data_IF_820304795828
#
_entry.id   IF_820304795828
#
_cell.length_a   1.000
_cell.length_b   1.000
_cell.length_c   1.000
_cell.angle_alpha   90.00
_cell.angle_beta   90.00
_cell.angle_gamma   90.00
#
_symmetry.space_group_name_H-M   'P 1'
#
loop_
_entity.id
_entity.type
_entity.pdbx_description
1 polymer ?
#
# COMPACT_ATOMS: atom_id res chain seq x y z
N UNK A 1 -37.28 -48.87 -37.36
CA UNK A 1 -38.68 -47.81 -36.78
C UNK A 1 -38.89 -48.12 -35.54
N UNK A 2 -38.70 -46.86 -34.78
CA UNK A 2 -38.66 -46.87 -33.91
C UNK A 2 -38.76 -45.06 -33.39
N UNK A 3 -39.70 -45.02 -33.89
CA UNK A 3 -39.87 -43.41 -33.43
C UNK A 3 -39.62 -43.01 -31.79
N UNK A 4 -38.53 -42.01 -31.55
CA UNK A 4 -38.83 -41.66 -30.13
C UNK A 4 -39.19 -40.24 -30.29
N UNK A 5 -40.65 -39.91 -30.04
CA UNK A 5 -40.92 -38.29 -30.46
C UNK A 5 -40.34 -37.78 -29.16
N UNK A 6 -39.27 -37.15 -29.06
CA UNK A 6 -38.84 -35.88 -28.05
C UNK A 6 -40.16 -35.18 -27.26
N UNK A 7 -41.04 -35.83 -26.56
CA UNK A 7 -41.79 -35.00 -25.46
C UNK A 7 -40.62 -34.02 -24.46
N UNK A 8 -40.89 -32.73 -25.30
CA UNK A 8 -40.66 -31.53 -24.83
C UNK A 8 -41.56 -31.41 -23.54
N UNK A 9 -40.71 -32.28 -21.83
CA UNK A 9 -40.85 -31.61 -20.93
C UNK A 9 -41.37 -30.26 -20.64
N UNK A 10 -42.55 -29.56 -21.16
CA UNK A 10 -42.89 -27.99 -20.35
C UNK A 10 -43.30 -27.95 -18.94
N UNK A 11 -42.42 -28.31 -17.83
CA UNK A 11 -42.21 -27.92 -16.63
C UNK A 11 -43.20 -26.49 -16.47
N UNK A 12 -44.25 -26.68 -16.74
CA UNK A 12 -45.32 -25.29 -15.85
C UNK A 12 -45.07 -25.49 -14.85
N UNK A 13 -44.27 -24.84 -13.91
CA UNK A 13 -43.94 -24.47 -12.47
C UNK A 13 -45.43 -23.69 -12.44
N UNK A 14 -45.93 -24.43 -11.67
CA UNK A 14 -47.17 -23.53 -10.88
C UNK A 14 -46.81 -22.74 -10.18
N UNK A 15 -47.03 -21.23 -10.57
CA UNK A 15 -46.80 -20.45 -9.60
C UNK A 15 -47.88 -20.25 -8.72
N UNK A 16 -47.66 -20.45 -7.58
CA UNK A 16 -48.48 -20.48 -6.51
C UNK A 16 -49.55 -19.46 -6.35
N UNK A 17 -50.61 -19.34 -6.54
CA UNK A 17 -51.75 -18.21 -6.36
C UNK A 17 -51.52 -17.18 -5.21
N UNK A 18 -50.94 -16.24 -5.58
CA UNK A 18 -50.87 -15.00 -5.15
C UNK A 18 -52.46 -14.58 -4.88
N UNK A 19 -53.52 -14.49 -4.80
CA UNK A 19 -54.26 -14.01 -4.07
C UNK A 19 -54.02 -12.61 -3.78
N UNK A 20 -54.92 -11.52 -4.45
CA UNK A 20 -54.40 -10.04 -4.36
C UNK A 20 -55.07 -9.91 -2.68
N UNK A 21 -54.43 -10.48 -1.32
CA UNK A 21 -55.15 -9.52 -0.30
C UNK A 21 -55.13 -7.73 -0.99
N UNK A 22 -56.45 -7.81 -0.97
CA UNK A 22 -56.41 -5.96 -1.50
C UNK A 22 -56.65 -5.18 -0.19
N UNK A 23 -55.42 -4.47 -0.07
CA UNK A 23 -54.99 -3.73 1.17
C UNK A 23 -56.74 -2.50 1.29
N UNK A 24 -57.10 -2.54 2.11
CA UNK A 24 -58.30 -1.86 2.54
C UNK A 24 -58.29 -0.17 2.47
N UNK A 25 -57.87 0.47 1.74
CA UNK A 25 -57.97 1.91 1.93
C UNK A 25 -56.87 2.38 1.47
N UNK A 26 -56.13 1.66 0.29
CA UNK A 26 -54.94 2.55 -1.15
C UNK A 26 -56.26 3.26 -2.33
N UNK A 27 -55.77 4.29 -1.87
CA UNK A 27 -56.56 5.36 -2.83
C UNK A 27 -55.59 5.23 -4.56
N UNK A 28 -56.44 4.45 -5.21
CA UNK A 28 -55.83 4.40 -6.56
C UNK A 28 -54.77 5.39 -7.13
N UNK A 29 -53.80 4.96 -6.94
CA UNK A 29 -52.87 6.12 -7.93
C UNK A 29 -53.63 6.89 -9.28
N UNK A 30 -54.20 7.96 -8.88
CA UNK A 30 -53.75 8.53 -10.18
C UNK A 30 -52.81 9.30 -10.96
N UNK A 31 -52.66 8.83 -11.82
CA UNK A 31 -51.45 9.21 -12.42
C UNK A 31 -51.24 11.02 -12.62
N UNK A 32 -50.57 11.90 -12.10
CA UNK A 32 -50.57 13.12 -11.80
C UNK A 32 -50.16 13.58 -13.19
N UNK A 33 -50.57 13.06 -14.49
CA UNK A 33 -49.96 13.96 -15.70
C UNK A 33 -51.19 13.16 -16.65
N UNK A 34 -52.29 12.96 -16.24
CA UNK A 34 -53.01 13.27 -17.25
C UNK A 34 -54.27 14.59 -17.25
N UNK A 35 -53.02 15.60 -17.53
CA UNK A 35 -53.84 17.02 -17.94
C UNK A 35 -54.11 17.17 -18.89
N UNK A 36 -55.66 17.63 -19.15
CA UNK A 36 -55.77 17.97 -20.43
C UNK A 36 -55.23 19.37 -21.43
N UNK A 37 -53.84 19.00 -21.99
CA UNK A 37 -52.91 19.35 -22.63
C UNK A 37 -53.84 18.87 -24.30
N UNK A 38 -54.67 19.89 -24.61
CA UNK A 38 -55.70 19.89 -26.12
C UNK A 38 -54.10 19.90 -26.86
N UNK A 39 -54.09 18.34 -27.62
CA UNK A 39 -53.77 18.04 -29.02
C UNK A 39 -53.35 19.04 -29.77
N UNK A 40 -52.27 20.16 -29.51
CA UNK A 40 -51.64 20.94 -30.10
C UNK A 40 -50.32 21.45 -30.17
N UNK A 41 -49.67 20.38 -30.96
CA UNK A 41 -48.45 20.78 -31.43
C UNK A 41 -47.55 21.53 -30.28
N UNK A 42 -46.94 20.66 -29.24
CA UNK A 42 -45.97 20.91 -28.24
C UNK A 42 -45.02 20.81 -29.07
N UNK A 43 -44.11 22.22 -29.17
CA UNK A 43 -42.92 22.41 -30.13
C UNK A 43 -41.68 21.78 -29.66
N UNK A 44 -41.16 21.64 -30.73
CA UNK A 44 -39.75 20.27 -30.54
C UNK A 44 -38.98 20.95 -29.26
N UNK A 45 -39.02 20.23 -28.38
CA UNK A 45 -38.24 20.64 -27.29
C UNK A 45 -36.55 20.46 -27.88
N UNK A 46 -35.92 21.82 -27.66
CA UNK A 46 -34.61 21.81 -28.24
C UNK A 46 -34.13 21.03 -27.62
N UNK A 47 -33.41 20.03 -28.36
CA UNK A 47 -32.36 18.76 -27.77
C UNK A 47 -31.54 19.43 -27.31
N UNK A 48 -31.50 19.68 -25.88
CA UNK A 48 -29.95 20.00 -25.10
C UNK A 48 -29.08 19.03 -25.30
N UNK A 49 -28.28 19.85 -25.27
CA UNK A 49 -26.96 19.13 -25.14
C UNK A 49 -27.02 18.06 -24.02
N UNK A 50 -26.27 17.06 -24.48
CA UNK A 50 -26.56 15.65 -23.35
C UNK A 50 -25.93 16.27 -22.00
N UNK A 51 -26.29 16.50 -21.22
CA UNK A 51 -25.95 16.29 -19.68
C UNK A 51 -24.61 15.66 -19.68
N UNK A 52 -23.41 16.32 -19.77
CA UNK A 52 -22.29 15.65 -19.42
C UNK A 52 -22.58 15.10 -18.13
N UNK A 53 -22.04 13.86 -17.63
CA UNK A 53 -22.46 12.96 -16.46
C UNK A 53 -21.36 13.58 -15.79
N UNK A 54 -21.36 14.42 -14.52
CA UNK A 54 -20.80 15.32 -13.54
C UNK A 54 -19.84 13.53 -12.86
N UNK A 55 -18.96 14.07 -13.46
CA UNK A 55 -17.36 12.65 -12.84
C UNK A 55 -17.61 12.69 -11.80
N UNK A 56 -18.17 11.85 -11.16
CA UNK A 56 -17.58 11.86 -9.69
C UNK A 56 -16.28 11.98 -9.29
N UNK A 57 -16.67 12.88 -8.55
CA UNK A 57 -14.96 13.92 -8.28
C UNK A 57 -14.41 13.05 -7.02
N UNK A 58 -14.79 12.02 -5.91
CA UNK A 58 -14.69 11.32 -5.38
C UNK A 58 -13.74 10.23 -5.85
N UNK A 59 -14.07 9.77 -6.98
CA UNK A 59 -13.20 8.61 -7.41
C UNK A 59 -11.56 9.16 -8.13
N UNK A 60 -12.00 10.56 -8.48
CA UNK A 60 -10.56 11.42 -9.19
C UNK A 60 -9.72 11.49 -7.52
N UNK A 61 -10.41 12.42 -6.98
CA UNK A 61 -9.40 12.46 -5.35
C UNK A 61 -9.01 11.09 -4.92
N UNK A 62 -9.93 10.12 -4.91
CA UNK A 62 -9.08 8.55 -4.43
C UNK A 62 -8.01 8.32 -5.59
N UNK A 63 -8.23 8.35 -6.83
CA UNK A 63 -7.00 7.94 -7.57
C UNK A 63 -5.91 9.02 -7.38
N UNK A 64 -6.07 10.26 -7.12
CA UNK A 64 -4.53 11.09 -6.76
C UNK A 64 -3.97 10.78 -5.26
N UNK A 65 -4.95 10.41 -4.14
CA UNK A 65 -4.56 10.28 -3.40
C UNK A 65 -3.57 8.88 -3.21
N UNK A 66 -4.16 7.64 -4.37
CA UNK A 66 -3.29 6.77 -4.55
C UNK A 66 -1.91 6.92 -5.40
N UNK A 67 -2.21 7.62 -6.11
CA UNK A 67 -0.55 8.13 -6.57
C UNK A 67 0.41 8.71 -5.82
N UNK A 68 -0.21 9.53 -4.63
CA UNK A 68 0.43 10.42 -3.78
C UNK A 68 0.98 9.19 -2.83
N UNK A 69 0.09 8.51 -2.40
CA UNK A 69 0.15 7.44 -1.39
C UNK A 69 1.69 6.31 -1.81
N UNK A 70 1.14 6.28 -3.19
CA UNK A 70 2.42 4.79 -3.86
C UNK A 70 4.04 5.90 -3.91
N UNK A 71 3.75 7.13 -4.28
CA UNK A 71 5.32 8.01 -4.30
C UNK A 71 5.49 8.32 -3.10
N UNK A 72 4.52 8.60 -1.88
CA UNK A 72 5.40 8.41 -0.38
C UNK A 72 5.76 7.05 -0.20
N UNK A 73 5.87 6.20 -0.47
CA UNK A 73 5.94 4.79 0.08
C UNK A 73 7.54 4.31 -0.65
N UNK A 74 7.69 4.84 -1.94
CA UNK A 74 8.73 4.83 -2.57
C UNK A 74 10.12 5.87 -2.04
N UNK A 75 9.26 6.84 -1.35
CA UNK A 75 10.50 7.70 -0.75
C UNK A 75 10.77 7.30 0.40
N UNK A 76 10.11 6.92 0.82
CA UNK A 76 10.24 5.85 2.35
C UNK A 76 10.76 4.64 2.21
N UNK A 77 11.02 4.02 1.44
CA UNK A 77 11.86 2.90 0.90
C UNK A 77 13.53 3.24 0.42
N UNK A 78 13.43 4.57 -0.63
CA UNK A 78 14.74 4.79 -0.73
C UNK A 78 15.12 5.73 0.72
N UNK A 79 14.77 6.45 1.49
CA UNK A 79 15.42 6.66 2.67
C UNK A 79 16.13 5.62 3.47
N UNK A 80 15.18 4.81 3.84
CA UNK A 80 15.68 3.28 4.41
C UNK A 80 16.65 2.64 4.04
N UNK A 81 16.35 2.93 2.58
CA UNK A 81 18.19 1.82 1.61
C UNK A 81 18.85 3.30 2.19
N UNK A 82 18.88 4.21 1.91
CA UNK A 82 19.64 5.54 1.85
C UNK A 82 20.54 5.42 3.79
N UNK A 83 19.94 5.15 4.91
CA UNK A 83 19.63 4.97 5.74
C UNK A 83 20.85 3.19 6.51
N UNK A 84 20.33 2.48 5.76
CA UNK A 84 21.15 1.20 5.99
C UNK A 84 22.44 1.53 5.15
N UNK A 85 22.70 1.55 4.04
CA UNK A 85 23.79 2.36 3.45
C UNK A 85 24.85 3.27 3.94
N UNK A 86 24.64 4.24 4.69
CA UNK A 86 24.81 5.46 6.08
C UNK A 86 25.38 3.96 7.50
N UNK A 87 24.46 3.53 7.91
CA UNK A 87 25.23 2.19 8.86
C UNK A 87 25.96 1.58 8.26
N UNK A 88 26.13 0.77 7.25
CA UNK A 88 27.08 -0.06 6.93
C UNK A 88 28.45 0.40 6.38
N UNK A 89 28.08 1.91 6.15
CA UNK A 89 29.33 2.49 5.46
C UNK A 89 30.40 3.16 7.35
N UNK A 90 29.47 3.04 8.51
CA UNK A 90 29.92 3.33 9.66
C UNK A 90 30.18 1.86 10.72
N UNK A 91 29.83 0.82 10.27
CA UNK A 91 30.35 -0.25 10.61
C UNK A 91 31.65 -0.83 9.72
N UNK A 92 31.93 -0.30 8.08
CA UNK A 92 33.21 -0.84 7.50
C UNK A 92 34.09 0.13 8.10
N UNK A 93 33.61 1.90 9.11
CA UNK A 93 34.94 2.64 9.21
C UNK A 93 35.46 2.01 10.89
N UNK A 94 34.35 1.18 11.48
CA UNK A 94 34.39 0.92 12.68
C UNK A 94 35.32 -0.59 12.59
N UNK A 95 35.24 -0.97 11.15
CA UNK A 95 36.01 -2.47 11.26
C UNK A 95 37.35 -1.68 10.81
N UNK A 96 37.80 -0.96 9.95
CA UNK A 96 39.29 -0.48 9.15
C UNK A 96 39.68 0.06 10.88
N UNK A 97 38.94 1.05 11.42
CA UNK A 97 39.59 1.42 12.55
C UNK A 97 40.26 0.36 14.05
N UNK A 98 39.54 -0.85 13.45
CA UNK A 98 39.84 -2.25 14.80
C UNK A 98 40.67 -2.69 14.01
N UNK A 99 40.88 -2.93 12.38
CA UNK A 99 42.16 -3.32 12.19
C UNK A 99 43.76 -2.76 12.17
N UNK A 100 43.26 -1.38 12.10
CA UNK A 100 44.20 -0.44 12.15
C UNK A 100 44.94 -0.64 13.88
N UNK A 101 44.01 -0.56 14.64
CA UNK A 101 44.54 -0.59 16.57
C UNK A 101 44.85 -2.10 16.48
N UNK A 102 44.90 -3.45 15.80
CA UNK A 102 44.95 -4.49 15.72
C UNK A 102 46.58 -4.45 15.62
N UNK A 103 47.36 -3.57 14.19
CA UNK A 103 47.54 -4.03 13.43
C UNK A 103 49.22 -3.07 14.21
N UNK A 104 48.66 -1.88 15.02
CA UNK A 104 49.44 -1.01 15.80
C UNK A 104 49.90 -1.47 17.22
N UNK A 105 48.77 -2.57 17.30
CA UNK A 105 49.14 -3.53 18.57
C UNK A 105 50.31 -4.70 18.50
N UNK A 106 50.02 -5.14 16.99
CA UNK A 106 51.64 -6.47 16.93
C UNK A 106 52.37 -5.58 16.32
N UNK A 107 52.36 -4.33 15.96
CA UNK A 107 53.72 -4.13 15.70
C UNK A 107 54.46 -3.02 16.77
N UNK A 108 53.46 -2.77 17.74
CA UNK A 108 54.15 -2.10 18.82
C UNK A 108 54.73 -3.06 20.10
N UNK A 109 53.98 -4.27 19.95
CA UNK A 109 54.75 -5.20 20.59
C UNK A 109 55.95 -5.66 20.32
N UNK A 110 56.85 -4.90 21.51
CA UNK A 110 58.42 -5.90 21.36
C UNK A 110 58.36 -6.80 21.21
N UNK A 111 59.73 -7.00 20.34
CA UNK A 111 59.91 -9.05 20.41
C UNK A 111 60.14 -9.26 21.21
N UNK A 112 59.12 -10.28 21.84
CA UNK A 112 59.22 -10.90 23.49
C UNK A 112 60.50 -11.33 22.83
N UNK A 113 62.01 -10.89 24.02
CA UNK A 113 63.00 -10.99 24.14
C UNK A 113 62.83 -12.41 24.12
N UNK A 114 63.52 -13.40 23.17
CA UNK A 114 63.46 -14.82 23.51
C UNK A 114 63.49 -15.65 24.71
N UNK A 115 62.34 -16.10 24.97
CA UNK A 115 62.49 -16.90 26.24
C UNK A 115 63.09 -18.34 25.53
N UNK A 116 64.44 -17.85 26.29
CA UNK A 116 65.43 -19.33 26.19
C UNK A 116 65.16 -20.40 27.35
N UNK A 117 64.03 -20.42 27.64
CA UNK A 117 63.99 -21.57 28.73
C UNK A 117 64.09 -23.01 27.88
N UNK A 118 65.78 -23.48 27.96
CA UNK A 118 65.46 -24.96 27.19
C UNK A 118 64.97 -25.53 28.48
N UNK A 119 64.13 -27.08 27.65
CA UNK A 119 63.71 -27.95 28.03
C UNK A 119 64.80 -28.72 28.92
N UNK A 120 64.60 -29.32 29.74
CA UNK A 120 64.51 -31.18 29.76
C UNK A 120 62.93 -31.53 30.33
N UNK A 121 62.91 -32.54 29.46
CA UNK A 121 62.42 -33.54 30.51
C UNK A 121 60.82 -34.12 30.63
N UNK A 122 60.04 -34.44 29.53
CA UNK A 122 59.34 -35.87 30.06
C UNK A 122 58.39 -36.30 31.39
N UNK A 123 57.88 -35.92 31.56
CA UNK A 123 56.45 -36.37 32.74
C UNK A 123 55.04 -36.58 31.77
N UNK A 124 54.85 -37.49 31.65
CA UNK A 124 53.25 -37.74 31.80
C UNK A 124 51.97 -37.82 32.84
N UNK A 125 51.21 -36.70 32.41
CA UNK A 125 50.23 -36.03 33.18
C UNK A 125 49.31 -37.51 33.20
N UNK A 126 48.58 -37.64 34.19
CA UNK A 126 47.60 -38.87 34.30
C UNK A 126 45.97 -38.13 33.98
N UNK A 127 45.62 -38.92 33.32
CA UNK A 127 44.20 -38.85 32.91
C UNK A 127 43.59 -38.35 34.47
N UNK A 128 43.11 -37.38 34.14
CA UNK A 128 41.81 -36.87 35.07
C UNK A 128 40.55 -36.50 34.36
N UNK A 129 39.61 -36.93 34.36
CA UNK A 129 38.69 -36.48 33.92
C UNK A 129 37.97 -35.38 34.57
N UNK A 130 38.44 -33.86 34.31
CA UNK A 130 37.88 -33.19 34.98
C UNK A 130 37.04 -32.10 34.08
N UNK A 131 35.76 -31.70 34.00
CA UNK A 131 34.75 -31.11 33.70
C UNK A 131 34.88 -29.69 33.23
N UNK A 132 34.97 -29.38 32.38
CA UNK A 132 35.08 -27.54 32.29
C UNK A 132 34.77 -26.81 33.24
N UNK A 133 34.54 -25.96 34.25
CA UNK A 133 33.50 -25.55 34.74
C UNK A 133 33.98 -24.15 34.16
N UNK A 134 32.95 -23.54 33.34
CA UNK A 134 33.28 -22.24 32.35
C UNK A 134 33.00 -21.19 33.36
N UNK A 135 33.88 -20.55 34.60
CA UNK A 135 33.81 -19.43 35.17
C UNK A 135 33.37 -18.53 33.53
N UNK A 136 32.33 -17.60 34.38
CA UNK A 136 31.50 -16.85 33.34
C UNK A 136 32.31 -15.78 34.26
N UNK A 137 33.12 -15.30 33.05
CA UNK A 137 34.11 -13.40 33.46
C UNK A 137 32.51 -12.82 33.18
N UNK A 138 32.29 -12.21 33.85
CA UNK A 138 30.83 -10.57 33.92
C UNK A 138 31.31 -9.69 33.34
N UNK A 139 30.83 -9.91 31.93
CA UNK A 139 31.12 -9.02 30.97
C UNK A 139 30.65 -7.27 31.61
N UNK A 140 32.23 -6.43 31.10
CA UNK A 140 32.85 -4.91 32.05
C UNK A 140 31.52 -4.40 31.86
N UNK A 141 31.30 -3.76 33.24
CA UNK A 141 30.15 -2.36 32.96
C UNK A 141 30.17 -1.43 32.23
N UNK A 142 29.21 -1.31 30.99
CA UNK A 142 29.01 -0.08 30.36
C UNK A 142 30.04 1.44 30.87
N UNK A 143 30.88 1.52 30.53
CA UNK A 143 30.90 2.79 30.81
C UNK A 143 30.04 3.82 30.71
N UNK A 144 29.53 5.08 30.82
CA UNK A 144 28.56 6.19 30.68
C UNK A 144 29.04 6.57 29.33
N UNK A 145 28.03 6.23 28.38
CA UNK A 145 28.70 7.17 27.31
C UNK A 145 28.70 8.61 27.30
N UNK A 146 29.91 9.27 26.80
CA UNK A 146 30.06 10.52 26.55
C UNK A 146 29.31 11.32 25.84
N UNK A 147 28.63 12.23 26.59
CA UNK A 147 27.94 12.83 25.23
C UNK A 147 28.26 13.31 24.26
N UNK A 148 27.47 12.82 22.91
CA UNK A 148 28.24 13.44 21.56
C UNK A 148 28.17 14.72 21.66
N UNK A 149 29.28 15.00 20.53
CA UNK A 149 28.40 16.68 20.43
C UNK A 149 27.55 16.99 20.06
N UNK A 150 27.13 18.11 20.42
CA UNK A 150 25.36 18.41 19.75
C UNK A 150 25.64 18.88 18.07
N UNK A 151 25.97 18.27 16.95
CA UNK A 151 25.99 18.71 16.00
C UNK A 151 24.71 19.79 15.46
N UNK A 152 25.23 21.31 15.97
CA UNK A 152 24.11 22.30 15.83
C UNK A 152 23.73 22.18 14.06
N UNK A 153 22.14 21.83 14.58
CA UNK A 153 20.94 21.86 13.19
C UNK A 153 21.68 22.65 12.27
N UNK A 154 21.68 23.98 12.92
CA UNK A 154 22.24 25.47 11.90
C UNK A 154 23.34 24.97 10.80
N UNK A 155 24.20 24.65 11.20
CA UNK A 155 25.32 24.54 10.74
C UNK A 155 25.15 23.56 9.59
N UNK A 156 24.57 22.63 9.58
CA UNK A 156 23.74 21.71 8.28
C UNK A 156 23.13 22.27 7.35
N UNK A 157 21.94 22.99 7.50
CA UNK A 157 21.39 23.83 6.95
C UNK A 157 22.22 24.91 6.10
N UNK A 158 23.10 25.48 6.65
CA UNK A 158 24.09 26.31 5.91
C UNK A 158 24.87 25.19 5.05
N UNK A 159 25.30 24.34 5.58
CA UNK A 159 26.34 23.45 4.62
C UNK A 159 25.19 23.05 3.10
N UNK A 160 24.24 23.02 3.52
CA UNK A 160 23.16 22.47 2.15
C UNK A 160 22.62 23.88 1.24
N UNK A 161 22.47 25.13 1.91
CA UNK A 161 22.32 26.21 1.16
C UNK A 161 23.75 26.79 0.51
N UNK A 162 25.16 26.45 1.05
CA UNK A 162 25.81 26.48 0.18
C UNK A 162 26.18 25.53 -0.97
N UNK A 163 25.75 24.42 -0.81
CA UNK A 163 25.49 23.33 -1.89
C UNK A 163 25.04 23.83 -3.17
N UNK A 164 23.73 24.37 -2.68
CA UNK A 164 22.77 24.66 -3.83
C UNK A 164 23.27 25.91 -4.26
N UNK A 165 23.34 26.70 -3.68
CA UNK A 165 23.84 28.09 -4.19
C UNK A 165 24.45 28.24 -5.09
N UNK A 166 26.13 27.34 -5.26
CA UNK A 166 26.77 26.97 -5.95
C UNK A 166 26.29 26.56 -7.20
N UNK A 167 25.45 25.59 -7.29
CA UNK A 167 24.75 25.12 -8.80
C UNK A 167 24.15 25.58 -9.72
N UNK A 168 23.64 26.74 -9.09
CA UNK A 168 23.18 27.83 -9.62
C UNK A 168 23.42 28.92 -10.17
N UNK A 169 24.58 29.31 -9.93
CA UNK A 169 25.43 30.31 -10.35
C UNK A 169 26.24 29.91 -11.68
N UNK A 170 26.18 28.66 -11.61
CA UNK A 170 27.06 27.70 -13.06
C UNK A 170 25.98 27.91 -14.46
N UNK A 171 24.53 28.10 -13.65
CA UNK A 171 24.14 28.25 -15.37
C UNK A 171 24.26 28.94 -16.46
N UNK A 172 24.39 28.82 -17.84
CA UNK A 172 23.86 30.07 -18.58
C UNK A 172 22.79 30.33 -18.64
N UNK A 173 22.92 32.14 -18.73
CA UNK A 173 21.32 33.18 -18.65
C UNK A 173 20.46 32.10 -19.85
N UNK A 174 19.15 32.04 -20.35
CA UNK A 174 18.49 31.31 -21.20
C UNK A 174 18.28 32.39 -22.09
N UNK A 175 18.27 32.07 -23.13
CA UNK A 175 18.12 33.16 -24.49
C UNK A 175 17.11 33.86 -24.39
N UNK A 176 16.72 35.27 -24.77
CA UNK A 176 15.76 36.05 -25.08
C UNK A 176 14.90 35.82 -25.62
N UNK A 177 13.52 35.42 -25.08
CA UNK A 177 11.90 34.92 -25.77
C UNK A 177 11.70 36.20 -26.33
N UNK A 178 11.59 35.96 -27.50
CA UNK A 178 11.09 36.85 -28.73
C UNK A 178 9.37 37.13 -28.36
N UNK A 179 8.52 37.95 -28.45
CA UNK A 179 7.25 37.60 -27.81
C UNK A 179 6.30 37.41 -29.14
N UNK A 180 4.90 36.65 -29.15
CA UNK A 180 4.63 36.45 -30.16
C UNK A 180 3.41 37.76 -30.51
N UNK A 181 3.20 38.29 -31.68
CA UNK A 181 2.58 39.56 -32.11
C UNK A 181 1.43 38.96 -31.39
N UNK A 182 0.42 40.22 -30.96
CA UNK A 182 -0.88 40.72 -30.56
C UNK A 182 -1.67 40.04 -32.08
N UNK A 183 -2.99 39.63 -31.46
CA UNK A 183 -4.22 39.22 -31.99
C UNK A 183 -5.57 40.38 -31.66
N UNK A 184 -5.96 40.93 -32.22
CA UNK A 184 -6.58 42.61 -32.35
C UNK A 184 -7.88 42.18 -31.08
N UNK A 185 -8.48 43.21 -30.90
CA UNK A 185 -9.29 43.45 -29.79
C UNK A 185 -10.93 42.89 -29.86
N UNK A 186 -11.23 42.11 -29.39
CA UNK A 186 -12.63 42.05 -29.52
C UNK A 186 -13.69 43.00 -28.33
N UNK A 187 -14.87 43.00 -28.48
CA UNK A 187 -15.80 44.47 -27.74
C UNK A 187 -15.76 43.81 -26.62
N UNK A 188 -16.38 44.77 -25.77
CA UNK A 188 -16.67 45.38 -24.09
C UNK A 188 -18.26 44.29 -24.07
N UNK A 189 -18.54 43.94 -23.04
CA UNK A 189 -19.60 43.85 -22.33
C UNK A 189 -19.26 44.02 -20.61
N UNK A 190 -21.11 44.11 -20.38
CA UNK A 190 -21.31 45.05 -19.03
C UNK A 190 -20.79 44.57 -18.07
N UNK A 191 -20.45 45.71 -16.93
CA UNK A 191 -20.61 45.54 -15.49
C UNK A 191 -21.48 45.15 -14.87
N UNK A 192 -21.35 43.87 -13.72
CA UNK A 192 -21.86 43.86 -12.53
C UNK A 192 -21.61 44.21 -11.57
N UNK A 193 -22.46 44.30 -10.29
CA UNK A 193 -21.96 44.98 -9.10
C UNK A 193 -21.24 44.49 -8.12
N UNK A 194 -20.52 44.94 -7.17
CA UNK A 194 -19.66 44.58 -6.05
C UNK A 194 -20.90 44.01 -5.21
N UNK A 195 -19.96 43.23 -3.95
CA UNK A 195 -20.71 42.82 -2.66
C UNK A 195 -19.89 43.16 -1.59
N UNK A 196 -21.15 43.74 -0.90
CA UNK A 196 -21.48 44.48 0.51
C UNK A 196 -20.33 44.04 1.67
N UNK A 197 -19.48 44.51 2.27
CA UNK A 197 -18.13 44.09 3.27
C UNK A 197 -19.36 43.86 4.85
N UNK A 198 -19.29 42.48 5.43
CA UNK A 198 -19.39 42.33 6.76
C UNK A 198 -18.40 41.77 7.40
N UNK A 199 -18.54 42.83 8.81
CA UNK A 199 -17.19 42.52 9.85
C UNK A 199 -17.43 41.13 10.46
N UNK A 200 -16.34 41.21 11.22
CA UNK A 200 -16.05 39.62 12.39
C UNK A 200 -16.50 40.04 13.17
N UNK A 201 -17.30 39.23 14.20
CA UNK A 201 -17.15 38.93 16.06
C UNK A 201 -16.35 38.18 16.57
N UNK A 202 -15.86 38.59 17.10
CA UNK A 202 -15.10 37.57 18.45
C UNK A 202 -15.95 36.56 19.30
N UNK A 203 -15.27 35.95 20.09
CA UNK A 203 -15.13 34.85 20.61
C UNK A 203 -14.68 33.85 20.81
N UNK A 204 -13.43 33.27 21.47
CA UNK A 204 -12.94 33.28 22.90
C UNK A 204 -13.25 32.25 24.00
N UNK A 205 -13.09 30.99 23.67
CA UNK A 205 -13.16 30.10 25.61
C UNK A 205 -11.97 28.87 25.29
N UNK A 206 -11.45 29.20 26.25
CA UNK A 206 -10.26 28.09 26.83
C UNK A 206 -11.13 27.18 27.47
N UNK A 207 -10.02 26.27 28.28
CA UNK A 207 -10.39 24.89 28.35
C UNK A 207 -10.98 24.41 30.12
N UNK A 208 -11.71 23.40 29.66
CA UNK A 208 -11.72 22.78 31.38
C UNK A 208 -11.12 21.34 31.82
N UNK A 209 -10.67 21.02 32.42
CA UNK A 209 -9.81 20.06 32.77
C UNK A 209 -10.10 18.83 33.13
N UNK A 210 -9.19 17.71 33.61
CA UNK A 210 -9.02 16.24 34.18
C UNK A 210 -10.44 15.67 35.27
N UNK A 211 -10.37 14.45 35.58
CA UNK A 211 -9.30 13.97 36.37
C UNK A 211 -9.35 12.24 35.83
N UNK A 212 -7.81 12.46 36.74
CA UNK A 212 -6.72 10.74 36.78
C UNK A 212 -8.20 9.56 37.92
N UNK A 213 -7.36 8.61 37.51
CA UNK A 213 -7.80 7.41 38.19
C UNK A 213 -6.56 6.64 37.84
N UNK A 214 -6.39 5.34 39.43
CA UNK A 214 -5.10 5.11 39.70
C UNK A 214 -4.57 3.65 39.34
N UNK A 215 -3.48 3.78 40.44
CA UNK A 215 -2.68 2.52 40.15
C UNK A 215 -2.67 1.34 40.53
N UNK A 216 -2.74 0.34 39.72
CA UNK A 216 -3.05 -1.10 40.10
C UNK A 216 -1.01 -1.58 40.00
N UNK A 217 -1.05 -2.71 41.11
CA UNK A 217 0.20 -3.00 41.14
C UNK A 217 1.00 -3.99 40.35
N UNK A 218 2.04 -4.57 40.69
CA UNK A 218 2.94 -5.44 39.35
C UNK A 218 2.80 -7.08 40.30
N UNK A 219 2.91 -8.19 39.29
CA UNK A 219 2.42 -9.56 39.71
C UNK A 219 3.88 -9.98 39.85
N UNK A 220 3.80 -11.44 40.18
CA UNK A 220 5.15 -11.93 40.48
C UNK A 220 5.86 -12.38 39.36
N UNK A 221 6.99 -13.01 39.09
CA UNK A 221 7.77 -13.71 38.27
C UNK A 221 7.45 -15.23 38.17
N UNK A 222 7.12 -15.58 37.03
CA UNK A 222 7.39 -17.45 36.67
C UNK A 222 9.22 -17.65 36.68
N UNK A 223 8.51 -19.10 36.99
CA UNK A 223 9.93 -19.96 37.18
C UNK A 223 10.90 -20.24 36.20
N UNK A 224 12.33 -20.19 36.56
CA UNK A 224 12.81 -20.74 35.65
C UNK A 224 13.33 -22.27 35.48
N UNK A 225 13.23 -22.74 34.19
CA UNK A 225 13.35 -24.26 34.08
C UNK A 225 13.87 -24.78 32.91
N UNK A 226 15.10 -25.20 33.39
CA UNK A 226 15.88 -26.12 32.32
C UNK A 226 16.24 -25.51 30.87
N UNK A 227 17.25 -25.95 30.45
CA UNK A 227 18.50 -26.07 29.34
C UNK A 227 18.34 -27.56 28.65
N UNK A 228 17.91 -28.04 27.86
CA UNK A 228 18.67 -28.80 27.45
C UNK A 228 19.25 -28.84 25.75
N UNK A 229 20.48 -29.30 25.15
CA UNK A 229 21.51 -28.89 24.49
C UNK A 229 21.11 -30.01 23.33
N UNK A 230 20.85 -30.11 21.85
CA UNK A 230 21.42 -30.82 20.88
C UNK A 230 21.60 -30.63 19.82
N UNK A 231 22.38 -31.08 18.81
CA UNK A 231 22.68 -30.92 17.31
C UNK A 231 21.89 -31.24 16.24
N UNK A 232 22.74 -30.06 15.01
CA UNK A 232 21.88 -29.68 13.78
C UNK A 232 21.68 -30.81 12.86
N UNK A 233 20.02 -31.80 12.57
CA UNK A 233 19.70 -32.25 10.90
C UNK A 233 18.82 -31.58 10.55
N UNK A 234 18.89 -31.42 9.34
CA UNK A 234 18.07 -31.22 8.35
C UNK A 234 16.18 -31.08 8.54
N UNK A 235 15.70 -29.88 8.31
CA UNK A 235 14.52 -29.62 8.70
C UNK A 235 13.98 -30.34 8.37
N UNK A 236 13.02 -31.77 9.02
CA UNK A 236 11.76 -32.33 9.42
C UNK A 236 10.79 -30.77 9.49
N UNK A 237 9.73 -31.05 8.16
CA UNK A 237 8.59 -30.53 8.62
C UNK A 237 7.76 -30.56 9.78
N UNK A 238 7.58 -29.01 10.64
CA UNK A 238 7.42 -29.10 11.86
C UNK A 238 5.81 -29.74 11.90
N UNK A 239 4.85 -29.98 13.10
CA UNK A 239 3.96 -30.31 13.07
C UNK A 239 2.94 -28.71 13.15
N UNK A 240 2.08 -29.11 12.31
CA UNK A 240 0.68 -28.10 11.97
C UNK A 240 0.26 -27.34 13.49
N UNK A 241 0.34 -26.35 13.82
CA UNK A 241 -0.45 -26.08 15.23
C UNK A 241 -1.47 -26.04 15.43
N UNK A 242 -2.03 -26.54 16.55
CA UNK A 242 -3.48 -26.55 16.72
C UNK A 242 -4.66 -25.43 16.61
N UNK A 243 -5.48 -25.51 15.77
CA UNK A 243 -6.24 -24.09 15.38
C UNK A 243 -6.94 -24.44 16.36
N UNK A 244 -7.05 -23.63 17.52
CA UNK A 244 -7.51 -23.32 18.86
C UNK A 244 -8.72 -22.37 18.15
N UNK A 245 -9.96 -22.30 18.70
CA UNK A 245 -10.82 -21.64 18.72
C UNK A 245 -10.49 -19.78 18.73
N UNK A 246 -9.64 -19.13 18.40
CA UNK A 246 -9.45 -17.68 18.96
C UNK A 246 -10.59 -16.86 18.90
N UNK A 247 -10.37 -15.88 20.37
CA UNK A 247 -11.87 -15.14 20.28
C UNK A 247 -11.40 -14.07 19.72
N UNK A 248 -12.50 -13.22 19.24
CA UNK A 248 -11.91 -12.42 18.15
C UNK A 248 -11.00 -10.83 19.02
N UNK A 249 -10.06 -10.49 18.25
CA UNK A 249 -9.11 -9.62 18.87
C UNK A 249 -9.73 -8.26 19.64
N UNK A 250 -11.09 -7.87 19.75
CA UNK A 250 -11.39 -6.94 20.18
C UNK A 250 -12.10 -7.70 22.05
N UNK A 251 -11.86 -9.24 22.23
CA UNK A 251 -12.08 -9.69 23.01
C UNK A 251 -11.16 -10.37 23.97
N UNK A 252 -9.82 -10.02 23.29
CA UNK A 252 -8.79 -10.03 24.44
C UNK A 252 -8.27 -9.19 24.81
N UNK A 253 -7.68 -9.16 26.59
CA UNK A 253 -7.31 -8.12 27.17
C UNK A 253 -5.91 -7.79 26.89
N UNK A 254 -5.60 -6.08 27.20
CA UNK A 254 -4.71 -5.80 26.16
C UNK A 254 -2.92 -6.71 26.33
N UNK A 255 -2.67 -7.48 27.74
CA UNK A 255 -1.93 -8.32 27.83
C UNK A 255 -1.43 -9.48 26.61
N UNK A 256 -2.95 -9.93 26.41
CA UNK A 256 -3.04 -11.23 25.44
C UNK A 256 -2.26 -10.65 24.05
N UNK A 257 -3.19 -9.52 24.05
CA UNK A 257 -2.84 -8.83 22.44
C UNK A 257 -1.34 -9.00 22.89
N UNK A 258 -0.64 -7.96 23.62
CA UNK A 258 0.83 -8.06 23.19
C UNK A 258 1.67 -9.64 23.31
N UNK A 259 1.43 -10.12 24.24
CA UNK A 259 1.97 -11.51 23.88
C UNK A 259 1.61 -11.89 22.33
N UNK A 260 0.56 -11.74 21.63
CA UNK A 260 0.15 -12.58 20.47
C UNK A 260 1.02 -11.60 19.63
N UNK A 261 1.21 -10.41 19.97
CA UNK A 261 1.88 -9.82 19.21
C UNK A 261 3.52 -9.82 18.79
N UNK A 262 4.20 -10.24 20.45
CA UNK A 262 5.40 -11.19 20.70
C UNK A 262 5.56 -12.26 19.80
N UNK A 263 4.27 -13.02 20.51
CA UNK A 263 4.91 -14.55 19.11
C UNK A 263 4.80 -14.17 17.96
N UNK A 264 3.85 -13.38 17.22
CA UNK A 264 3.77 -13.22 16.13
C UNK A 264 4.92 -12.47 15.45
N UNK A 265 5.77 -11.44 16.32
CA UNK A 265 7.21 -10.74 15.61
C UNK A 265 8.23 -12.23 15.45
N UNK A 266 8.11 -12.70 17.07
CA UNK A 266 9.17 -14.13 16.92
C UNK A 266 8.80 -14.98 15.62
N UNK A 267 7.44 -15.21 15.32
CA UNK A 267 7.26 -15.71 14.17
C UNK A 267 7.68 -15.53 12.86
N UNK A 268 7.83 -13.84 12.31
CA UNK A 268 8.32 -13.48 11.38
C UNK A 268 9.64 -13.09 11.28
N UNK A 269 10.34 -13.15 12.65
CA UNK A 269 11.72 -13.27 12.19
C UNK A 269 12.41 -14.58 12.00
N UNK A 270 11.83 -15.71 12.79
CA UNK A 270 11.99 -17.19 12.50
C UNK A 270 11.85 -17.03 10.52
N UNK A 271 10.41 -17.25 10.39
CA UNK A 271 10.22 -16.92 8.69
C UNK A 271 11.42 -16.16 8.13
N UNK A 272 11.86 -15.11 8.55
CA UNK A 272 12.48 -13.94 7.54
C UNK A 272 14.23 -15.23 7.98
N UNK A 273 14.42 -15.72 8.83
CA UNK A 273 15.82 -16.32 8.77
C UNK A 273 16.06 -18.10 8.22
N UNK A 274 14.51 -18.30 7.85
CA UNK A 274 14.30 -19.20 6.74
C UNK A 274 14.14 -19.03 5.50
N UNK A 275 13.84 -17.85 5.39
CA UNK A 275 13.18 -17.32 4.09
C UNK A 275 14.58 -17.37 3.22
N UNK A 276 15.15 -18.88 2.53
CA UNK A 276 15.99 -18.73 1.40
C UNK A 276 15.79 -17.95 0.40
N UNK A 277 16.66 -16.49 0.15
CA UNK A 277 15.86 -15.32 -1.06
C UNK A 277 16.24 -16.35 -2.37
N UNK A 278 17.83 -16.67 -2.37
CA UNK A 278 18.35 -17.31 -3.63
C UNK A 278 17.84 -18.40 -4.08
N UNK A 279 16.95 -19.86 -3.18
CA UNK A 279 16.02 -20.36 -3.69
C UNK A 279 14.86 -19.91 -4.00
N UNK A 280 13.71 -18.99 -2.96
CA UNK A 280 13.00 -18.82 -4.00
C UNK A 280 13.02 -17.80 -5.76
N UNK A 281 14.06 -17.30 -5.15
CA UNK A 281 14.20 -16.24 -6.60
C UNK A 281 14.46 -17.40 -8.04
N UNK A 282 15.55 -18.67 -7.58
CA UNK A 282 16.05 -19.19 -8.96
C UNK A 282 14.09 -20.33 -9.05
N UNK A 283 13.62 -21.36 -7.67
CA UNK A 283 12.10 -21.32 -8.05
C UNK A 283 10.97 -20.13 -8.55
N UNK A 284 10.90 -19.38 -8.42
CA UNK A 284 10.09 -18.54 -8.20
C UNK A 284 10.20 -18.36 -9.91
N UNK A 285 11.19 -17.74 -10.77
CA UNK A 285 11.77 -16.71 -11.44
C UNK A 285 12.19 -17.40 -12.41
N UNK A 286 13.37 -18.21 -12.65
CA UNK A 286 13.98 -18.17 -13.70
C UNK A 286 13.22 -19.45 -15.03
N UNK A 287 12.65 -19.97 -14.63
CA UNK A 287 11.83 -21.08 -15.58
C UNK A 287 10.23 -20.46 -16.20
N UNK A 288 9.80 -19.94 -15.52
CA UNK A 288 8.17 -19.03 -16.00
C UNK A 288 8.88 -17.77 -17.14
N UNK A 289 9.73 -17.00 -16.53
CA UNK A 289 10.90 -16.07 -16.60
C UNK A 289 11.21 -16.50 -18.32
N UNK A 290 11.53 -17.73 -18.25
CA UNK A 290 12.69 -17.87 -19.38
C UNK A 290 11.75 -18.40 -20.85
N UNK A 291 10.33 -18.96 -20.20
CA UNK A 291 9.48 -19.19 -20.86
C UNK A 291 8.53 -17.82 -21.71
N UNK A 292 8.21 -17.20 -20.87
CA UNK A 292 7.84 -16.24 -21.12
C UNK A 292 8.82 -15.02 -22.41
N UNK A 293 10.08 -14.94 -21.86
CA UNK A 293 10.88 -14.70 -22.58
C UNK A 293 10.68 -15.22 -24.25
N UNK A 294 11.08 -16.56 -24.31
CA UNK A 294 11.39 -17.03 -25.54
C UNK A 294 9.44 -16.60 -26.56
N UNK A 295 8.41 -17.02 -25.71
CA UNK A 295 7.39 -16.52 -26.40
C UNK A 295 7.57 -14.95 -26.66
N UNK A 296 7.97 -14.01 -26.14
CA UNK A 296 7.95 -12.59 -26.88
C UNK A 296 9.45 -12.94 -28.09
N UNK A 297 10.50 -13.27 -27.92
CA UNK A 297 11.61 -13.47 -29.12
C UNK A 297 10.22 -14.25 -30.68
N UNK A 298 9.64 -14.88 -30.07
CA UNK A 298 9.08 -15.86 -31.13
C UNK A 298 8.13 -15.11 -31.60
N UNK A 299 7.55 -14.05 -31.03
CA UNK A 299 6.72 -12.89 -31.34
C UNK A 299 7.63 -11.90 -32.75
N UNK A 300 8.79 -11.69 -32.23
CA UNK A 300 9.48 -10.80 -32.64
C UNK A 300 10.21 -10.85 -33.86
N UNK A 301 10.28 -12.56 -33.74
CA UNK A 301 10.60 -12.76 -34.95
C UNK A 301 9.75 -13.61 -36.22
N UNK A 302 8.52 -13.60 -35.60
CA UNK A 302 7.25 -13.65 -36.44
C UNK A 302 6.81 -12.01 -37.06
N UNK A 303 6.92 -11.20 -36.22
CA UNK A 303 6.98 -9.69 -36.94
C UNK A 303 8.21 -9.06 -37.97
N UNK A 304 9.11 -10.21 -38.04
CA UNK A 304 9.96 -9.47 -38.95
C UNK A 304 11.21 -8.57 -38.29
N UNK A 305 11.08 -8.47 -36.89
CA UNK A 305 12.11 -7.61 -35.92
C UNK A 305 13.44 -8.15 -35.93
N UNK A 306 14.61 -7.75 -35.74
CA UNK A 306 16.03 -8.30 -35.92
C UNK A 306 16.17 -8.91 -34.43
N UNK A 307 16.52 -10.02 -34.22
CA UNK A 307 16.43 -10.77 -33.13
C UNK A 307 17.17 -9.78 -31.81
N UNK A 308 16.90 -10.05 -30.89
CA UNK A 308 17.68 -9.09 -29.74
C UNK A 308 19.05 -9.23 -29.55
N UNK A 309 19.81 -10.79 -29.83
CA UNK A 309 21.05 -11.38 -29.86
C UNK A 309 21.50 -10.28 -31.26
N UNK A 310 22.25 -9.38 -31.00
CA UNK A 310 23.51 -8.83 -32.06
C UNK A 310 24.31 -10.33 -32.58
N UNK A 311 24.80 -10.12 -34.18
CA UNK A 311 25.87 -10.61 -34.18
C UNK A 311 26.74 -10.98 -33.21
N UNK A 312 27.61 -10.03 -32.17
CA UNK A 312 28.53 -9.96 -31.26
C UNK A 312 27.67 -10.64 -30.32
N UNK A 313 26.76 -11.04 -29.95
CA UNK A 313 26.30 -11.87 -28.41
C UNK A 313 26.09 -10.44 -27.50
N UNK A 314 25.81 -9.58 -28.15
CA UNK A 314 25.80 -8.40 -26.69
C UNK A 314 23.60 -7.54 -27.20
N UNK A 315 23.31 -7.15 -26.31
CA UNK A 315 22.31 -6.69 -26.76
C UNK A 315 22.50 -5.85 -27.74
N UNK A 316 21.64 -5.51 -28.90
CA UNK A 316 21.62 -4.12 -29.69
C UNK A 316 21.16 -3.28 -29.13
N UNK A 317 19.99 -3.53 -28.23
CA UNK A 317 19.17 -2.58 -27.80
C UNK A 317 18.93 -2.57 -25.89
N UNK A 318 19.46 -2.00 -25.51
CA UNK A 318 19.51 -2.11 -23.97
C UNK A 318 18.17 -1.51 -23.69
N UNK A 319 16.90 -0.66 -24.80
CA UNK A 319 15.82 -0.15 -24.32
C UNK A 319 14.38 -0.88 -24.40
N UNK A 320 15.02 -1.90 -25.88
CA UNK A 320 14.43 -2.92 -25.95
C UNK A 320 14.22 -4.33 -25.29
N UNK A 321 15.27 -4.89 -24.50
CA UNK A 321 15.38 -5.66 -23.94
C UNK A 321 15.12 -5.09 -22.61
N UNK A 322 15.70 -4.20 -22.20
CA UNK A 322 13.91 -3.49 -20.75
C UNK A 322 12.28 -3.67 -21.05
N UNK A 323 12.11 -3.77 -21.99
CA UNK A 323 10.70 -3.80 -22.72
C UNK A 323 10.28 -4.78 -23.28
N UNK A 324 10.97 -5.27 -23.55
CA UNK A 324 10.41 -7.37 -23.21
C UNK A 324 10.30 -7.73 -22.09
N UNK A 325 11.79 -7.77 -21.30
CA UNK A 325 11.94 -7.98 -19.86
C UNK A 325 10.46 -7.62 -19.25
N UNK A 326 10.24 -6.61 -19.19
CA UNK A 326 8.83 -5.39 -18.50
C UNK A 326 7.52 -6.33 -19.16
N UNK A 327 7.66 -6.80 -20.44
CA UNK A 327 6.53 -7.40 -21.12
C UNK A 327 6.41 -9.27 -20.69
N UNK A 328 7.43 -9.88 -20.51
CA UNK A 328 7.60 -10.92 -19.91
C UNK A 328 7.12 -10.99 -18.50
N UNK A 329 7.89 -10.08 -17.94
CA UNK A 329 7.36 -9.89 -16.46
C UNK A 329 5.63 -10.15 -15.89
N UNK A 330 4.85 -9.02 -16.59
CA UNK A 330 3.31 -8.89 -16.75
C UNK A 330 2.99 -10.46 -17.47
N UNK A 331 3.53 -10.66 -18.08
CA UNK A 331 3.08 -11.91 -18.64
C UNK A 331 3.05 -12.86 -17.45
N UNK A 332 4.35 -13.06 -16.78
CA UNK A 332 3.89 -14.22 -15.78
C UNK A 332 3.20 -13.84 -14.67
N UNK A 333 3.20 -12.44 -14.10
CA UNK A 333 2.23 -12.05 -13.83
C UNK A 333 0.99 -12.10 -13.91
N UNK A 334 0.13 -12.37 -14.68
CA UNK A 334 -0.95 -12.96 -15.44
C UNK A 334 -1.70 -14.17 -15.68
N UNK A 335 -0.55 -15.00 -15.77
CA UNK A 335 -0.04 -16.44 -15.98
C UNK A 335 -0.28 -17.06 -14.47
N UNK A 336 0.30 -16.13 -13.34
CA UNK A 336 0.57 -16.52 -12.09
C UNK A 336 -1.05 -16.30 -11.49
N UNK A 337 -1.25 -15.29 -11.66
CA UNK A 337 -3.16 -14.99 -11.26
C UNK A 337 -4.38 -15.49 -11.87
N UNK A 338 -3.85 -15.97 -13.19
CA UNK A 338 -4.73 -16.94 -13.79
C UNK A 338 -5.13 -18.34 -12.90
N UNK A 339 -3.37 -18.77 -12.79
CA UNK A 339 -3.47 -20.04 -12.12
C UNK A 339 -3.54 -19.92 -10.41
N UNK A 340 -3.63 -18.87 -9.93
CA UNK A 340 -4.11 -18.54 -8.73
C UNK A 340 -5.90 -18.73 -8.79
N UNK A 341 -7.15 -18.24 -9.95
CA UNK A 341 -7.86 -18.13 -10.28
C UNK A 341 -8.56 -19.64 -10.45
N UNK A 342 -7.12 -20.30 -11.37
CA UNK A 342 -8.02 -21.93 -11.38
C UNK A 342 -7.53 -22.72 -9.92
N UNK A 343 -6.67 -22.77 -9.11
CA UNK A 343 -6.68 -23.10 -7.96
C UNK A 343 -7.07 -22.58 -7.00
N UNK A 344 -7.63 -21.29 -7.28
CA UNK A 344 -8.98 -21.30 -5.89
C UNK A 344 -9.60 -21.65 -5.09
N UNK A 345 -10.20 -22.56 -3.95
CA UNK A 345 -10.15 -22.59 -3.02
C UNK A 345 -11.22 -23.97 -3.37
N UNK A 346 -10.69 -25.36 -4.22
CA UNK A 346 -11.85 -26.10 -4.20
C UNK A 346 -12.35 -26.35 -2.59
N UNK A 347 -13.52 -25.99 -2.78
CA UNK A 347 -14.41 -26.22 -1.34
C UNK A 347 -13.93 -27.61 -1.30
N UNK A 348 -13.37 -28.15 0.11
CA UNK A 348 -13.22 -29.33 0.60
C UNK A 348 -14.28 -29.76 1.44
N UNK A 349 -14.84 -30.99 0.12
CA UNK A 349 -16.16 -31.05 0.86
C UNK A 349 -17.22 -31.96 -0.37
N UNK A 350 -16.78 -32.30 -1.91
CA UNK A 350 -17.33 -32.63 -2.68
C UNK A 350 -16.69 -34.00 -3.31
N UNK A 351 -16.14 -34.99 -2.85
CA UNK A 351 -16.05 -36.51 -3.45
C UNK A 351 -17.21 -36.95 -2.98
N UNK A 352 -17.85 -37.14 -4.13
CA UNK A 352 -19.09 -38.34 -4.59
C UNK A 352 -19.05 -38.30 -6.14
N UNK A 353 -18.40 -39.51 -6.64
CA UNK A 353 -18.84 -40.31 -7.93
C UNK A 353 -18.79 -39.22 -8.97
N UNK A 354 -17.67 -39.14 -9.86
CA UNK A 354 -17.75 -40.96 -10.81
C UNK A 354 -18.54 -40.59 -12.04
N UNK A 355 -18.65 -39.99 -12.89
CA UNK A 355 -18.78 -40.87 -14.50
C UNK A 355 -17.86 -39.86 -15.42
N UNK A 356 -17.26 -40.73 -16.22
CA UNK A 356 -16.67 -40.13 -17.61
C UNK A 356 -17.76 -39.64 -18.85
N UNK A 357 -17.06 -39.44 -19.15
CA UNK A 357 -17.22 -39.60 -21.13
C UNK A 357 -18.85 -37.93 -21.41
N UNK A 358 -17.84 -36.93 -22.21
CA UNK A 358 -18.60 -36.93 -23.31
C UNK A 358 -19.55 -35.41 -23.71
N UNK A 359 -18.99 -34.52 -23.94
CA UNK A 359 -19.41 -33.83 -25.03
C UNK A 359 -20.13 -32.82 -24.05
N UNK A 360 -20.08 -31.32 -24.91
CA UNK A 360 -20.83 -30.00 -25.25
C UNK A 360 -21.26 -29.16 -23.95
N UNK A 361 -20.16 -28.18 -24.01
CA UNK A 361 -19.69 -26.78 -22.46
C UNK A 361 -20.54 -26.20 -23.31
N UNK A 362 -22.02 -25.91 -23.37
CA UNK A 362 -22.53 -24.75 -23.12
C UNK A 362 -24.51 -24.78 -22.50
N UNK A 363 -24.69 -24.51 -21.51
CA UNK A 363 -26.31 -24.71 -20.82
C UNK A 363 -26.11 -25.59 -20.07
N UNK A 364 -24.92 -25.88 -18.86
CA UNK A 364 -25.57 -26.62 -17.60
C UNK A 364 -25.27 -25.53 -16.44
N UNK A 365 -25.61 -24.67 -16.14
CA UNK A 365 -25.24 -24.02 -14.60
C UNK A 365 -25.42 -25.18 -13.66
N UNK A 366 -23.95 -25.64 -13.18
CA UNK A 366 -23.95 -26.42 -12.19
C UNK A 366 -24.53 -25.70 -10.92
N UNK A 367 -25.40 -26.93 -10.14
CA UNK A 367 -25.75 -26.89 -8.73
C UNK A 367 -25.12 -26.37 -8.21
N UNK A 368 -23.54 -25.69 -8.20
CA UNK A 368 -22.82 -25.03 -7.39
C UNK A 368 -23.16 -23.69 -7.94
N UNK A 369 -23.81 -23.01 -8.87
CA UNK A 369 -23.69 -21.97 -9.20
C UNK A 369 -25.08 -21.85 -7.98
N UNK A 370 -25.92 -22.75 -8.10
CA UNK A 370 -27.20 -22.56 -7.23
C UNK A 370 -27.14 -22.41 -5.79
N UNK A 371 -25.95 -23.28 -5.43
CA UNK A 371 -25.18 -23.30 -4.07
C UNK A 371 -24.54 -22.16 -3.85
N UNK A 372 -24.02 -21.00 -4.42
CA UNK A 372 -23.31 -20.14 -4.60
C UNK A 372 -24.55 -19.29 -4.50
N UNK A 373 -25.50 -18.89 -5.08
CA UNK A 373 -26.83 -18.33 -5.06
C UNK A 373 -27.25 -18.37 -3.50
N UNK A 374 -27.93 -19.54 -3.62
CA UNK A 374 -27.59 -19.84 -2.17
C UNK A 374 -27.26 -19.21 -0.47
N UNK A 375 -26.34 -19.61 -0.84
CA UNK A 375 -25.26 -18.84 0.34
C UNK A 375 -24.77 -17.51 0.33
N UNK A 376 -25.38 -16.88 -0.97
CA UNK A 376 -25.28 -15.48 -1.25
C UNK A 376 -26.40 -15.03 -0.33
N UNK A 377 -27.79 -15.45 -0.94
CA UNK A 377 -29.06 -14.77 -0.10
C UNK A 377 -28.89 -15.01 1.18
N UNK A 378 -28.09 -16.19 1.68
CA UNK A 378 -28.17 -16.54 3.25
C UNK A 378 -27.34 -15.44 3.78
N UNK A 379 -25.97 -14.91 3.10
CA UNK A 379 -24.98 -13.72 3.61
C UNK A 379 -26.35 -12.87 3.70
N UNK A 380 -27.07 -11.92 2.70
CA UNK A 380 -27.78 -11.00 2.77
C UNK A 380 -28.56 -11.17 3.86
N UNK A 381 -29.69 -11.99 3.89
CA UNK A 381 -30.46 -12.09 4.73
C UNK A 381 -30.22 -12.05 6.13
N UNK A 382 -28.72 -12.46 6.38
CA UNK A 382 -27.79 -12.37 7.79
C UNK A 382 -27.56 -10.61 8.13
N UNK A 383 -27.02 -10.43 6.97
CA UNK A 383 -26.66 -8.85 6.99
C UNK A 383 -27.64 -7.74 7.13
N UNK A 384 -29.21 -8.16 6.83
CA UNK A 384 -30.46 -7.59 7.20
C UNK A 384 -30.93 -7.79 8.57
N UNK A 385 -31.04 -9.10 8.60
CA UNK A 385 -31.32 -9.17 9.99
C UNK A 385 -30.02 -8.86 11.14
N UNK A 386 -29.04 -8.43 11.07
CA UNK A 386 -27.85 -8.15 11.85
C UNK A 386 -28.36 -6.46 11.84
N UNK A 387 -28.39 -5.74 10.22
CA UNK A 387 -29.19 -4.63 10.42
C UNK A 387 -30.45 -4.25 11.14
N UNK A 388 -31.32 -5.15 10.89
CA UNK A 388 -32.42 -5.01 11.65
C UNK A 388 -32.26 -5.11 13.79
N UNK A 389 -31.42 -5.42 13.54
CA UNK A 389 -30.98 -5.83 15.10
C UNK A 389 -30.03 -4.84 15.60
N UNK A 390 -29.50 -4.00 14.58
CA UNK A 390 -28.59 -2.69 14.80
C UNK A 390 -29.87 -1.34 14.61
N UNK A 391 -30.64 -1.49 13.95
CA UNK A 391 -31.62 -0.33 14.02
C UNK A 391 -32.91 -0.66 15.19
N UNK A 392 -32.79 -1.01 16.46
CA UNK A 392 -33.25 -1.22 17.78
C UNK A 392 -32.57 -0.14 18.74
N UNK A 393 -31.40 0.04 18.09
CA UNK A 393 -29.61 1.17 19.47
C UNK A 393 -30.56 2.31 18.91
N UNK A 394 -30.42 3.51 19.95
CA UNK A 394 -31.17 4.74 20.00
C UNK A 394 -30.71 5.72 18.66
N UNK A 395 -32.27 6.03 18.17
CA UNK A 395 -31.91 6.37 16.92
C UNK A 395 -30.99 7.91 16.94
N UNK A 396 -29.62 7.42 15.90
CA UNK A 396 -28.93 8.15 15.67
C UNK A 396 -29.19 9.31 15.27
N UNK A 397 -29.22 10.82 16.01
CA UNK A 397 -29.87 12.13 15.75
C UNK A 397 -29.20 12.42 13.78
N UNK A 398 -29.65 12.47 12.86
CA UNK A 398 -29.58 13.09 11.72
C UNK A 398 -29.14 14.14 11.92
N UNK A 399 -28.78 15.01 12.88
CA UNK A 399 -28.79 16.62 12.52
C UNK A 399 -27.44 16.81 12.17
N UNK A 400 -26.15 16.15 11.90
CA UNK A 400 -25.11 16.47 11.37
C UNK A 400 -25.11 16.72 9.75
N UNK A 401 -25.55 17.95 9.27
CA UNK A 401 -25.23 18.21 8.31
C UNK A 401 -23.86 18.65 7.83
N UNK A 402 -23.69 17.24 7.12
CA UNK A 402 -22.15 16.84 6.73
C UNK A 402 -22.37 17.27 5.19
N UNK A 403 -22.82 18.55 4.60
CA UNK A 403 -23.04 19.27 3.34
C UNK A 403 -22.21 20.13 2.82
N UNK A 404 -21.94 21.22 3.94
CA UNK A 404 -21.29 22.44 3.58
C UNK A 404 -19.79 22.84 3.83
N UNK A 405 -19.02 21.25 4.70
CA UNK A 405 -17.72 21.54 5.05
C UNK A 405 -16.49 21.27 3.45
N UNK A 406 -16.92 20.72 2.66
CA UNK A 406 -16.36 20.00 1.01
C UNK A 406 -16.01 21.22 0.67
N UNK A 407 -16.51 22.47 0.64
CA UNK A 407 -16.38 23.74 0.02
C UNK A 407 -14.41 23.70 0.58
N UNK A 408 -14.23 23.74 1.81
CA UNK A 408 -13.24 24.47 2.75
C UNK A 408 -11.84 23.74 2.73
N UNK A 409 -11.98 22.17 2.66
CA UNK A 409 -10.75 21.64 1.91
C UNK A 409 -10.28 21.87 0.47
N UNK A 410 -10.99 22.52 -0.74
CA UNK A 410 -10.56 22.56 -1.52
C UNK A 410 -9.51 23.95 -0.83
N UNK A 411 -10.46 25.18 -0.75
CA UNK A 411 -10.07 26.07 -0.39
C UNK A 411 -8.31 26.14 0.66
N UNK A 412 -8.29 25.23 1.04
CA UNK A 412 -6.72 24.76 2.01
C UNK A 412 -5.68 24.46 1.34
N UNK A 413 -5.87 23.88 -0.06
CA UNK A 413 -4.70 23.33 -0.67
C UNK A 413 -4.92 24.52 -1.82
N UNK A 414 -5.42 25.55 -2.51
CA UNK A 414 -5.85 26.54 -3.30
C UNK A 414 -4.55 27.79 -1.97
N UNK A 415 -4.86 27.57 -0.99
CA UNK A 415 -4.01 28.43 0.18
C UNK A 415 -2.94 28.54 -0.37
N UNK A 416 -1.90 26.94 0.05
CA UNK A 416 -1.02 26.51 0.30
C UNK A 416 0.18 26.71 -1.49
N UNK A 417 -0.82 26.53 -2.51
CA UNK A 417 -0.12 26.33 -3.63
C UNK A 417 -0.06 28.32 -4.44
N UNK A 418 -0.82 29.26 -3.60
CA UNK A 418 -0.97 30.14 -3.79
C UNK A 418 0.37 30.96 -2.90
N UNK A 419 0.40 30.28 -1.47
CA UNK A 419 1.55 30.66 -0.56
C UNK A 419 3.13 30.34 -1.25
N UNK A 420 3.03 29.36 -1.82
CA UNK A 420 4.25 29.01 -2.45
C UNK A 420 4.88 29.83 -4.07
N UNK A 421 3.77 29.75 -4.94
CA UNK A 421 3.80 31.22 -5.77
C UNK A 421 4.48 32.35 -5.35
N UNK A 422 3.80 32.88 -4.25
CA UNK A 422 4.70 33.91 -4.04
C UNK A 422 5.25 33.87 -2.96
N UNK A 423 6.07 33.05 -2.74
CA UNK A 423 7.41 32.26 -2.13
C UNK A 423 8.52 32.38 -3.09
N UNK A 424 7.87 31.77 -4.12
CA UNK A 424 8.99 31.85 -5.88
C UNK A 424 9.23 33.01 -6.12
N UNK A 425 8.18 33.98 -6.17
CA UNK A 425 8.03 35.33 -6.53
C UNK A 425 7.64 36.52 -5.21
N UNK A 426 9.40 36.86 -4.76
CA UNK A 426 9.26 37.85 -3.74
C UNK A 426 8.83 39.23 -4.16
N UNK A 427 8.97 39.87 -5.51
CA UNK A 427 8.47 40.79 -6.22
C UNK A 427 7.03 41.19 -5.60
N UNK A 428 6.38 39.95 -6.18
CA UNK A 428 4.78 39.96 -6.70
C UNK A 428 3.97 39.76 -5.06
N UNK A 429 4.91 39.02 -4.14
CA UNK A 429 4.62 39.39 -2.66
C UNK A 429 4.37 40.90 -2.37
N UNK A 430 5.16 41.63 -2.65
CA UNK A 430 5.40 43.32 -1.96
C UNK A 430 3.57 43.50 -2.57
N UNK A 431 2.92 43.77 -3.98
CA UNK A 431 2.33 43.86 -4.54
C UNK A 431 0.74 43.53 -4.72
N UNK A 432 0.94 42.33 -4.41
CA UNK A 432 -0.40 41.52 -4.27
C UNK A 432 -0.57 40.92 -2.92
N UNK A 433 -1.44 40.49 -2.47
CA UNK A 433 -2.10 39.90 -1.70
C UNK A 433 -2.48 38.42 -1.77
N UNK A 434 -2.33 37.67 -0.70
CA UNK A 434 -2.52 35.95 -1.11
C UNK A 434 -3.77 36.02 -1.96
N UNK A 435 -4.82 36.46 -1.51
CA UNK A 435 -6.17 36.66 -2.32
C UNK A 435 -6.50 37.25 -3.74
N UNK A 436 -5.61 38.41 -4.07
CA UNK A 436 -5.18 38.63 -5.35
C UNK A 436 -4.35 37.63 -6.11
N UNK A 437 -3.32 36.91 -5.50
CA UNK A 437 -2.87 36.05 -6.17
C UNK A 437 -3.69 34.70 -6.53
N UNK A 438 -4.24 34.22 -5.92
CA UNK A 438 -5.48 33.01 -6.56
C UNK A 438 -6.32 33.58 -7.24
N UNK A 439 -6.75 34.97 -7.40
CA UNK A 439 -7.17 35.13 -8.69
C UNK A 439 -6.82 35.30 -10.08
N UNK A 440 -5.63 35.77 -9.79
CA UNK A 440 -4.94 35.18 -10.83
C UNK A 440 -4.55 33.84 -11.83
N UNK A 441 -4.52 32.93 -10.71
CA UNK A 441 -4.15 31.56 -11.10
C UNK A 441 -5.21 31.02 -11.83
N UNK A 442 -6.45 31.04 -10.89
CA UNK A 442 -7.97 31.16 -11.28
C UNK A 442 -8.01 31.45 -12.52
N UNK A 443 -7.52 32.43 -12.71
CA UNK A 443 -7.74 33.38 -14.34
C UNK A 443 -6.91 32.93 -15.05
N UNK A 444 -5.65 32.35 -14.88
CA UNK A 444 -4.50 31.58 -15.65
C UNK A 444 -5.10 30.13 -15.60
N UNK A 445 -5.54 29.41 -14.75
CA UNK A 445 -6.34 28.09 -14.95
C UNK A 445 -7.42 28.17 -16.35
N UNK A 446 -8.74 29.16 -15.96
CA UNK A 446 -9.41 29.56 -16.86
C UNK A 446 -9.24 29.98 -18.32
N UNK A 447 -8.35 29.68 -18.21
CA UNK A 447 -8.05 30.44 -19.88
C UNK A 447 -7.03 29.14 -20.89
N UNK A 448 -6.54 28.58 -19.71
CA UNK A 448 -5.70 27.58 -20.37
C UNK A 448 -6.95 26.12 -20.84
N UNK A 449 -7.56 25.70 -20.26
CA UNK A 449 -8.95 25.41 -20.68
C UNK A 449 -9.71 25.65 -21.87
#
# INVERSE_FOLDING_TARGET
>A
MTDFESAKGVMLCERPSDAPKKPVGVIPFRPTNVGRDPLGMRPPQRLLPPRQKDTNTANLRHRQWLKQYGASQKMEKTKAELEKDLKDLEQQELREASTILHRTILATAPPSVASTNAAPAAVEPPRTDAKPQSQAEEPPKPQPKQPEPDVDLADLDRMMDELVGGALAAAPPPPPLVPPSDPAPAPAAPAAPAPEQAAPQDAEAAPAAAPESPAAGPPPPPPQGAAAAASPAKPAALPPLPKGKQKPQWAMTEAEVEAKEEAEADELVRFAEQLDIDAYLSDADEEDLRRALEVLDKEDREAGLPSNEGADGKPIDDKRFRRNFVRAMNQVAMMRAQEAARRGPKPAGSVAGGSALGGGSIAAGTEASAARDAAARERRREIEEASEARTQGPKWDASTKAGDDAGKMDTAGRDEETEEFLRQNPELRSVHSKRSARAMLDQVAAAAD
#
